data_IF_529632767739
#
_entry.id   IF_529632767739
#
_cell.length_a   1.000
_cell.length_b   1.000
_cell.length_c   1.000
_cell.angle_alpha   90.00
_cell.angle_beta   90.00
_cell.angle_gamma   90.00
#
_symmetry.space_group_name_H-M   'P 1'
#
loop_
_entity.id
_entity.type
_entity.pdbx_description
1 polymer ?
#
# COMPACT_ATOMS: atom_id res chain seq x y z
N UNK A 1 -7.86 34.40 18.97
CA UNK A 1 -8.45 35.58 19.39
C UNK A 1 -9.52 36.01 17.95
N UNK A 2 -8.90 36.72 16.55
CA UNK A 2 -9.46 37.05 15.88
C UNK A 2 -10.68 35.69 14.63
N UNK A 3 -9.99 34.45 15.33
CA UNK A 3 -10.59 33.39 14.47
C UNK A 3 -12.38 33.24 15.39
N UNK A 4 -11.72 33.48 16.70
CA UNK A 4 -13.14 33.20 17.21
C UNK A 4 -14.11 34.24 17.43
N UNK A 5 -13.70 35.58 17.04
CA UNK A 5 -14.46 36.45 16.45
C UNK A 5 -15.33 36.65 15.14
N UNK A 6 -14.60 36.15 13.91
CA UNK A 6 -15.34 35.29 12.97
C UNK A 6 -16.41 34.46 13.66
N UNK A 7 -16.10 33.40 14.16
CA UNK A 7 -17.47 32.64 14.45
C UNK A 7 -18.32 33.17 15.45
N UNK A 8 -18.11 34.01 16.36
CA UNK A 8 -18.82 34.97 17.27
C UNK A 8 -20.06 35.89 16.12
N UNK A 9 -19.24 36.23 15.50
CA UNK A 9 -19.79 36.87 14.21
C UNK A 9 -21.35 36.37 13.47
N UNK A 10 -20.33 35.30 13.00
CA UNK A 10 -21.42 34.13 12.12
C UNK A 10 -22.60 33.72 12.61
N UNK A 11 -22.31 32.90 14.16
CA UNK A 11 -23.02 32.85 14.82
C UNK A 11 -24.18 33.73 15.25
N UNK A 12 -23.86 35.04 15.55
CA UNK A 12 -24.96 36.25 15.63
C UNK A 12 -25.58 36.91 13.85
N UNK A 13 -25.32 36.43 12.81
CA UNK A 13 -25.57 36.99 11.97
C UNK A 13 -26.33 35.97 11.56
N UNK A 14 -26.00 34.47 11.33
CA UNK A 14 -27.23 33.42 10.93
C UNK A 14 -26.31 32.80 9.43
N UNK A 15 -27.11 32.57 8.84
CA UNK A 15 -26.16 31.24 8.02
C UNK A 15 -26.91 32.06 7.01
N UNK A 16 -27.48 32.88 6.23
CA UNK A 16 -27.47 33.29 5.25
C UNK A 16 -26.52 34.41 5.01
N UNK A 17 -26.37 35.42 6.52
CA UNK A 17 -25.63 36.78 6.43
C UNK A 17 -24.07 36.33 6.34
N UNK A 18 -24.08 34.87 6.83
CA UNK A 18 -22.39 34.30 6.77
C UNK A 18 -22.56 34.44 5.46
N UNK A 19 -22.73 33.38 4.55
CA UNK A 19 -22.42 32.81 3.39
C UNK A 19 -22.55 34.21 2.53
N UNK A 20 -23.64 35.30 2.42
CA UNK A 20 -23.51 36.40 1.11
C UNK A 20 -22.68 38.04 2.03
N UNK A 21 -21.96 37.87 2.98
CA UNK A 21 -21.29 38.94 3.79
C UNK A 21 -20.12 38.28 4.31
N UNK A 22 -19.99 37.63 4.86
CA UNK A 22 -18.42 37.11 5.91
C UNK A 22 -17.26 35.99 4.92
N UNK A 23 -18.12 35.14 3.97
CA UNK A 23 -17.11 34.32 3.21
C UNK A 23 -16.83 35.10 2.11
N UNK A 24 -17.55 36.31 1.59
CA UNK A 24 -16.91 36.89 -0.12
C UNK A 24 -15.68 37.43 0.50
N UNK A 25 -15.81 38.37 1.95
CA UNK A 25 -14.67 39.08 2.76
C UNK A 25 -13.61 38.16 3.00
N UNK A 26 -13.84 36.85 3.13
CA UNK A 26 -12.58 35.78 3.33
C UNK A 26 -12.08 35.19 1.80
N UNK A 27 -13.07 34.73 1.17
CA UNK A 27 -12.33 34.87 -0.45
C UNK A 27 -11.47 35.92 -1.11
N UNK A 28 -12.09 37.29 -0.65
CA UNK A 28 -11.06 38.71 -1.23
C UNK A 28 -10.18 38.55 -0.62
N UNK A 29 -9.71 37.61 0.81
CA UNK A 29 -8.43 38.10 1.50
C UNK A 29 -7.61 36.53 1.59
N UNK A 30 -7.67 35.58 0.42
CA UNK A 30 -7.08 34.42 0.56
C UNK A 30 -5.58 34.81 -0.48
N UNK A 31 -5.36 35.85 -1.05
CA UNK A 31 -4.02 36.26 -1.82
C UNK A 31 -3.76 37.19 -1.07
N UNK A 32 -4.35 37.97 0.05
CA UNK A 32 -3.53 39.43 0.30
C UNK A 32 -2.43 39.48 0.58
N UNK A 33 -1.36 40.31 0.49
CA UNK A 33 0.01 40.81 0.65
C UNK A 33 0.32 40.06 1.98
N UNK A 34 -0.09 40.23 2.90
CA UNK A 34 0.36 40.40 4.25
C UNK A 34 0.14 38.56 4.47
N UNK A 35 1.25 38.01 4.75
CA UNK A 35 0.59 36.45 5.18
C UNK A 35 -0.35 36.09 6.74
N UNK A 36 -0.62 37.14 7.64
CA UNK A 36 -1.46 37.45 8.63
C UNK A 36 -2.86 37.44 8.54
N UNK A 37 -3.05 38.43 7.17
CA UNK A 37 -4.53 37.99 6.79
C UNK A 37 -4.65 36.93 6.10
N UNK A 38 -4.14 36.00 5.20
CA UNK A 38 -4.15 34.83 4.95
C UNK A 38 -4.34 33.60 5.80
N UNK A 39 -3.50 34.12 6.95
CA UNK A 39 -3.45 33.00 7.87
C UNK A 39 -5.12 33.04 8.53
N UNK A 40 -5.61 34.22 9.24
CA UNK A 40 -6.99 34.41 9.30
C UNK A 40 -7.66 33.63 8.76
N UNK A 41 -7.63 33.70 7.22
CA UNK A 41 -8.76 33.35 6.48
C UNK A 41 -8.67 31.55 6.80
N UNK A 42 -7.07 31.15 6.68
CA UNK A 42 -7.21 29.67 6.97
C UNK A 42 -7.72 28.99 8.18
N UNK A 43 -8.00 30.22 9.39
CA UNK A 43 -7.94 29.50 10.70
C UNK A 43 -9.31 29.61 10.21
N UNK A 44 -10.07 30.73 10.18
CA UNK A 44 -11.55 31.26 10.15
C UNK A 44 -12.74 29.88 9.10
N UNK A 45 -11.95 29.52 7.82
CA UNK A 45 -13.38 29.49 6.83
C UNK A 45 -13.93 28.12 7.80
N UNK A 46 -12.50 27.04 8.37
CA UNK A 46 -13.11 25.78 8.58
C UNK A 46 -13.95 25.77 9.79
N UNK A 47 -14.13 26.63 10.67
CA UNK A 47 -14.52 27.01 11.59
C UNK A 47 -16.01 27.71 11.31
N UNK A 48 -15.83 28.30 10.57
CA UNK A 48 -17.73 29.36 9.58
C UNK A 48 -18.00 27.91 9.06
N UNK A 49 -17.56 26.98 8.39
CA UNK A 49 -18.80 26.15 7.93
C UNK A 49 -19.61 25.19 8.44
N UNK A 50 -19.63 25.37 9.82
CA UNK A 50 -20.88 25.01 10.57
C UNK A 50 -22.21 25.89 10.97
N UNK A 51 -21.76 27.08 9.78
CA UNK A 51 -22.44 28.59 9.73
C UNK A 51 -22.75 28.56 8.20
N UNK A 52 -22.58 28.08 7.38
CA UNK A 52 -23.09 27.68 6.33
C UNK A 52 -24.04 26.35 5.60
N UNK A 53 -24.74 26.18 4.46
CA UNK A 53 -25.45 25.45 3.84
C UNK A 53 -24.43 24.56 3.57
N UNK A 54 -24.54 22.90 3.38
CA UNK A 54 -23.83 22.38 2.83
C UNK A 54 -23.23 22.09 1.36
N UNK A 55 -23.97 22.83 0.37
CA UNK A 55 -23.21 23.00 -0.96
C UNK A 55 -22.44 23.94 -0.97
N UNK A 56 -22.11 25.31 0.00
CA UNK A 56 -21.46 25.80 0.46
C UNK A 56 -19.72 25.97 1.09
N UNK A 57 -19.85 24.53 1.39
CA UNK A 57 -18.94 23.78 1.97
C UNK A 57 -18.17 23.18 1.19
N UNK A 58 -19.19 22.40 0.36
CA UNK A 58 -19.06 21.82 -0.77
C UNK A 58 -18.20 22.67 -2.06
N UNK A 59 -18.20 23.89 -2.13
CA UNK A 59 -18.02 24.43 -3.54
C UNK A 59 -16.83 25.76 -2.58
N UNK A 60 -17.18 26.60 -1.86
CA UNK A 60 -16.57 27.62 -1.59
C UNK A 60 -15.64 27.33 -0.89
N UNK A 61 -16.11 26.79 0.72
CA UNK A 61 -15.57 26.52 1.48
C UNK A 61 -13.88 25.73 1.37
N UNK A 62 -14.43 24.61 0.59
CA UNK A 62 -13.36 23.36 0.21
C UNK A 62 -12.22 24.17 -0.59
N UNK A 63 -13.08 24.91 -1.99
CA UNK A 63 -12.08 25.40 -2.31
C UNK A 63 -11.08 26.46 -2.16
N UNK A 64 -11.60 27.53 -1.26
CA UNK A 64 -11.06 27.91 -0.21
C UNK A 64 -9.26 27.71 0.48
N UNK A 65 -9.87 26.49 1.62
CA UNK A 65 -9.30 25.60 1.58
C UNK A 65 -8.16 24.73 0.91
N UNK A 66 -8.21 24.61 -0.05
CA UNK A 66 -7.50 24.02 -1.42
C UNK A 66 -6.10 25.11 -1.92
N UNK A 67 -6.96 26.29 -2.27
CA UNK A 67 -5.87 27.53 -2.27
C UNK A 67 -4.99 27.30 -1.36
N UNK A 68 -5.35 27.94 0.05
CA UNK A 68 -4.56 28.20 1.24
C UNK A 68 -3.65 26.77 1.74
N UNK A 69 -3.69 25.83 0.93
CA UNK A 69 -2.75 24.35 0.95
C UNK A 69 -1.92 24.86 -0.02
N UNK A 70 -1.70 25.04 -0.70
CA UNK A 70 -0.67 26.04 -1.74
C UNK A 70 -0.11 27.04 -1.78
N UNK A 71 -0.54 27.37 -0.35
CA UNK A 71 0.39 29.08 -0.36
C UNK A 71 1.86 28.96 0.48
N UNK A 72 2.47 30.13 -0.28
CA UNK A 72 3.92 30.35 -0.05
C UNK A 72 4.16 30.31 1.81
N UNK A 73 3.34 30.45 2.59
CA UNK A 73 3.96 30.90 3.55
C UNK A 73 3.62 29.36 4.50
N UNK A 74 4.35 28.93 5.14
CA UNK A 74 3.92 27.56 5.83
C UNK A 74 3.06 27.65 6.97
N UNK A 75 2.62 28.79 7.57
CA UNK A 75 1.71 28.95 9.04
C UNK A 75 0.57 29.15 8.11
N UNK A 76 0.13 29.25 6.98
CA UNK A 76 -1.11 29.19 6.21
C UNK A 76 -1.32 28.15 6.09
N UNK A 77 0.07 27.31 4.69
CA UNK A 77 -0.45 26.03 4.92
C UNK A 77 -1.34 24.94 5.92
N UNK A 78 0.24 25.29 7.05
CA UNK A 78 -0.42 24.44 8.42
C UNK A 78 -1.42 24.79 8.94
N UNK A 79 -2.39 25.66 8.89
CA UNK A 79 -3.89 25.78 9.22
C UNK A 79 -4.77 25.47 8.31
N UNK A 80 -4.66 25.66 7.37
CA UNK A 80 -5.44 25.14 6.28
C UNK A 80 -5.60 23.60 6.42
N UNK A 81 -4.37 22.41 7.16
CA UNK A 81 -4.35 21.23 6.84
C UNK A 81 -5.47 21.17 8.23
N UNK A 82 -5.09 21.66 9.37
CA UNK A 82 -6.29 21.95 10.29
C UNK A 82 -7.68 22.17 10.11
N UNK A 83 -7.82 22.74 8.95
CA UNK A 83 -9.07 23.39 8.44
C UNK A 83 -10.05 22.47 8.04
N UNK A 84 -9.03 21.69 7.24
CA UNK A 84 -9.60 20.48 6.54
C UNK A 84 -10.13 19.29 7.04
N UNK A 85 -8.93 19.03 8.48
CA UNK A 85 -10.05 18.11 8.99
C UNK A 85 -11.61 18.59 10.04
N UNK A 86 -11.44 20.16 10.55
CA UNK A 86 -12.89 20.65 10.91
C UNK A 86 -13.95 20.13 9.47
N UNK A 87 -13.46 20.36 8.33
CA UNK A 87 -14.65 20.15 7.35
C UNK A 87 -15.21 18.78 6.85
N UNK A 88 -14.54 17.54 6.94
CA UNK A 88 -14.73 16.61 7.31
C UNK A 88 -15.89 16.01 7.31
N UNK A 89 -16.06 16.27 8.75
CA UNK A 89 -17.38 15.86 9.51
C UNK A 89 -18.81 16.50 8.98
N UNK A 90 -18.81 17.58 8.50
CA UNK A 90 -19.52 18.51 7.99
C UNK A 90 -19.80 18.47 6.27
N UNK A 91 -19.67 17.35 5.39
CA UNK A 91 -20.09 16.88 4.25
C UNK A 91 -20.83 15.90 4.27
N UNK A 92 -22.17 16.18 3.59
CA UNK A 92 -23.38 14.75 3.76
C UNK A 92 -22.56 13.88 3.37
N UNK A 93 -21.66 13.06 2.42
CA UNK A 93 -21.29 12.52 1.64
C UNK A 93 -20.19 11.99 1.66
N UNK A 94 -19.87 10.97 0.68
CA UNK A 94 -18.13 10.68 0.42
C UNK A 94 -17.95 11.03 -1.09
N UNK A 95 -18.68 12.04 -1.31
CA UNK A 95 -18.54 12.34 -3.07
C UNK A 95 -16.65 13.44 -3.35
N UNK A 96 -16.69 14.43 -2.19
CA UNK A 96 -15.50 14.77 -2.15
C UNK A 96 -14.31 13.76 -1.55
N UNK A 97 -14.17 12.58 -1.14
CA UNK A 97 -13.32 11.91 0.27
C UNK A 97 -12.01 12.06 -1.18
N UNK A 98 -12.21 11.21 -2.08
CA UNK A 98 -10.98 11.42 -3.10
C UNK A 98 -10.10 12.55 -3.57
N UNK A 99 -10.82 13.98 -3.95
CA UNK A 99 -10.69 15.26 -3.54
C UNK A 99 -9.63 15.82 -2.47
N UNK A 100 -10.31 14.93 -1.00
CA UNK A 100 -9.50 15.39 0.14
C UNK A 100 -8.45 14.74 0.65
N UNK A 101 -8.37 13.66 -0.34
CA UNK A 101 -7.28 12.13 0.14
C UNK A 101 -5.96 13.20 -0.86
N UNK A 102 -6.26 13.55 -2.12
CA UNK A 102 -5.58 13.92 -2.71
C UNK A 102 -5.11 14.99 -1.91
N UNK A 103 -5.57 16.29 -1.44
CA UNK A 103 -5.04 17.23 -0.74
C UNK A 103 -4.19 16.53 0.73
N UNK A 104 -4.70 15.60 1.18
CA UNK A 104 -3.83 15.25 2.29
C UNK A 104 -2.59 14.57 1.92
N UNK A 105 -2.66 14.10 0.74
CA UNK A 105 -1.68 13.66 -0.04
C UNK A 105 -0.24 14.63 -0.21
N UNK A 106 -0.91 15.44 -0.55
CA UNK A 106 0.36 17.08 -1.23
C UNK A 106 0.72 16.92 0.00
N UNK A 107 -0.05 17.87 1.45
CA UNK A 107 0.55 18.11 2.56
C UNK A 107 1.04 17.01 3.39
N UNK A 108 0.86 15.86 3.25
CA UNK A 108 2.26 15.06 3.71
C UNK A 108 3.29 15.25 3.15
N UNK A 109 3.53 15.65 2.13
CA UNK A 109 5.11 15.78 0.85
C UNK A 109 5.06 17.56 1.07
N UNK A 110 5.19 17.66 2.20
CA UNK A 110 5.29 19.14 2.25
C UNK A 110 6.76 19.28 2.62
N UNK A 111 7.52 20.29 2.07
CA UNK A 111 8.27 20.73 2.27
C UNK A 111 8.87 21.07 3.77
N UNK A 112 8.06 21.65 4.73
CA UNK A 112 7.84 21.74 5.79
C UNK A 112 7.56 21.14 6.62
N UNK A 113 8.33 20.65 7.41
CA UNK A 113 7.88 19.60 8.77
C UNK A 113 6.72 19.89 9.43
N UNK A 114 6.34 20.89 10.21
CA UNK A 114 5.79 21.37 10.46
C UNK A 114 4.00 21.09 10.10
N UNK A 115 4.32 21.43 8.54
CA UNK A 115 2.86 21.34 7.78
C UNK A 115 2.78 19.40 7.64
N UNK A 116 4.07 18.83 7.91
CA UNK A 116 3.66 17.58 7.45
C UNK A 116 3.07 16.82 8.98
N UNK A 117 4.19 16.99 10.06
CA UNK A 117 3.95 16.73 11.37
C UNK A 117 2.55 17.56 11.83
N UNK A 118 1.23 18.39 11.50
CA UNK A 118 0.34 18.43 11.90
C UNK A 118 -0.58 17.81 10.54
N UNK A 119 -0.33 17.44 9.77
CA UNK A 119 -1.48 16.68 8.34
C UNK A 119 -1.05 15.27 9.19
N UNK A 120 0.23 14.20 9.23
CA UNK A 120 0.00 13.01 9.99
C UNK A 120 -0.23 12.80 11.24
N UNK A 121 -0.26 14.18 12.53
CA UNK A 121 -1.16 14.08 13.89
C UNK A 121 -2.49 14.05 13.20
N UNK A 122 -3.32 14.71 12.78
CA UNK A 122 -4.71 15.16 12.84
C UNK A 122 -5.16 14.97 11.68
N UNK A 123 -4.53 15.65 10.10
CA UNK A 123 -5.48 15.06 9.15
C UNK A 123 -5.91 13.67 8.60
N UNK A 124 -5.06 12.88 8.79
CA UNK A 124 -3.97 12.10 8.21
C UNK A 124 -5.35 10.92 9.26
N UNK A 125 -5.43 11.14 10.25
CA UNK A 125 -6.14 10.01 11.35
C UNK A 125 -7.80 10.60 11.36
N UNK A 126 -8.10 11.59 10.52
CA UNK A 126 -9.84 12.12 10.29
C UNK A 126 -10.17 11.58 8.95
N UNK A 127 -9.15 11.42 7.90
CA UNK A 127 -9.58 11.07 6.59
C UNK A 127 -9.75 9.90 7.01
N UNK A 128 -8.66 8.86 7.30
CA UNK A 128 -9.13 7.11 7.70
C UNK A 128 -10.45 6.86 8.56
N UNK A 129 -10.47 7.84 9.82
CA UNK A 129 -11.97 7.91 10.27
C UNK A 129 -13.87 8.27 9.54
N UNK A 130 -13.23 8.77 8.06
CA UNK A 130 -13.69 9.21 7.26
C UNK A 130 -14.16 8.30 6.62
N UNK A 131 -13.41 7.98 5.68
CA UNK A 131 -12.92 6.88 4.64
C UNK A 131 -13.52 5.06 5.66
N UNK A 132 -13.35 5.18 6.71
CA UNK A 132 -13.78 3.90 7.76
C UNK A 132 -15.09 3.01 7.30
N UNK A 133 -15.69 3.55 7.02
CA UNK A 133 -17.02 2.96 6.66
C UNK A 133 -17.24 2.13 5.60
N UNK A 134 -16.63 2.71 4.50
CA UNK A 134 -16.03 1.76 3.27
C UNK A 134 -14.73 1.61 3.05
N UNK A 135 -14.61 1.11 4.43
CA UNK A 135 -13.27 -0.06 4.54
C UNK A 135 -11.54 0.68 3.60
N UNK A 136 -11.79 1.57 3.55
CA UNK A 136 -10.10 2.39 2.47
C UNK A 136 -9.30 2.23 3.03
N UNK A 137 -9.56 2.08 5.09
CA UNK A 137 -8.47 2.88 5.64
C UNK A 137 -6.93 1.77 5.07
N UNK A 138 -6.83 0.94 4.84
CA UNK A 138 -5.69 -0.33 4.43
C UNK A 138 -5.23 0.51 2.80
N UNK A 139 -6.14 0.18 2.19
CA UNK A 139 -5.97 1.01 0.94
C UNK A 139 -5.51 2.06 0.71
N UNK A 140 -5.78 3.20 1.46
CA UNK A 140 -5.59 4.73 1.59
C UNK A 140 -4.04 4.90 2.21
N UNK A 141 -3.75 3.97 3.12
CA UNK A 141 -2.17 3.87 3.82
C UNK A 141 -1.42 3.25 2.63
N UNK A 142 -1.72 2.47 2.00
CA UNK A 142 -0.87 2.09 0.72
C UNK A 142 -0.53 2.59 -0.18
N UNK A 143 -1.78 3.33 -0.54
CA UNK A 143 -1.39 4.76 -1.40
C UNK A 143 -0.19 5.35 -1.08
N UNK A 144 -0.92 5.88 0.35
CA UNK A 144 -0.10 6.88 1.20
C UNK A 144 1.96 6.26 0.84
N UNK A 145 1.80 5.38 1.49
CA UNK A 145 3.38 4.70 1.61
C UNK A 145 3.49 4.69 -0.15
N UNK A 146 2.76 4.52 -0.94
CA UNK A 146 3.63 4.81 -2.63
C UNK A 146 4.15 5.65 -2.35
N UNK A 147 3.42 6.91 -2.17
CA UNK A 147 3.27 8.39 -2.27
C UNK A 147 4.38 9.03 -1.73
N UNK A 148 5.18 8.25 -0.56
CA UNK A 148 5.99 8.33 0.10
C UNK A 148 7.36 7.76 -0.03
N UNK A 149 7.14 6.51 -0.85
CA UNK A 149 8.01 6.11 -1.45
C UNK A 149 9.21 6.89 -2.32
N UNK A 150 9.32 7.49 -3.01
CA UNK A 150 10.48 8.50 -3.47
C UNK A 150 11.19 9.54 -2.85
N UNK A 151 10.59 9.84 -1.90
CA UNK A 151 10.97 10.53 -0.50
C UNK A 151 11.94 10.07 0.49
N UNK A 152 11.28 8.93 0.45
CA UNK A 152 12.18 7.95 1.46
C UNK A 152 13.23 7.00 1.09
N UNK A 153 13.22 6.89 -0.47
CA UNK A 153 14.81 6.60 -1.37
C UNK A 153 15.01 7.49 -1.46
N UNK A 154 14.80 9.10 -1.71
CA UNK A 154 16.31 9.93 -1.85
C UNK A 154 16.62 10.19 -0.60
N UNK A 155 15.81 10.15 0.74
CA UNK A 155 16.87 9.98 2.10
C UNK A 155 17.34 9.50 1.98
N UNK A 156 16.92 8.05 2.03
CA UNK A 156 18.27 6.87 2.28
C UNK A 156 19.12 7.35 1.51
N UNK A 157 19.34 7.80 0.20
CA UNK A 157 20.62 8.17 -0.16
C UNK A 157 21.49 9.16 -0.21
N UNK A 158 20.34 9.88 0.61
CA UNK A 158 20.87 11.71 1.04
C UNK A 158 21.75 10.96 2.65
N UNK A 159 21.55 10.17 3.41
CA UNK A 159 21.72 9.98 4.61
C UNK A 159 23.06 8.72 4.31
N UNK A 160 23.41 8.38 3.37
CA UNK A 160 23.80 7.17 3.28
C UNK A 160 25.14 7.57 3.53
N UNK A 161 25.68 6.69 4.74
CA UNK A 161 27.11 7.03 5.53
C UNK A 161 28.47 6.69 4.61
N UNK A 162 27.92 5.99 3.17
CA UNK A 162 29.16 5.38 2.36
C UNK A 162 29.45 6.09 1.24
N UNK A 163 30.33 7.24 1.67
CA UNK A 163 30.72 8.56 0.13
C UNK A 163 31.17 7.82 -0.68
N UNK A 164 32.05 6.92 -0.34
CA UNK A 164 32.89 6.24 -1.53
C UNK A 164 32.06 5.91 -3.00
N UNK A 165 31.08 6.24 -3.32
CA UNK A 165 30.03 5.26 -4.15
C UNK A 165 30.20 6.31 -5.14
N UNK A 166 31.50 7.10 -5.84
CA UNK A 166 31.26 8.18 -6.88
C UNK A 166 30.44 7.37 -8.19
N UNK A 167 30.09 6.33 -8.24
CA UNK A 167 29.42 5.30 -9.43
C UNK A 167 28.14 5.64 -8.93
N UNK A 168 27.29 6.31 -8.64
CA UNK A 168 25.58 5.99 -8.29
C UNK A 168 25.54 6.85 -9.73
N UNK A 169 25.91 5.79 -10.78
CA UNK A 169 24.88 5.79 -12.21
C UNK A 169 23.85 5.75 -12.06
N UNK A 170 23.14 6.84 -11.58
CA UNK A 170 21.37 6.95 -11.28
C UNK A 170 21.41 6.00 -10.41
N UNK A 171 20.74 6.69 -9.79
CA UNK A 171 18.84 6.02 -8.77
C UNK A 171 19.11 4.01 -8.02
N UNK A 172 20.38 3.87 -8.40
CA UNK A 172 20.50 2.55 -7.51
C UNK A 172 21.12 1.76 -6.41
N UNK A 173 21.32 1.35 -5.79
CA UNK A 173 22.17 0.62 -4.65
C UNK A 173 23.09 -0.27 -5.06
N UNK A 174 24.48 0.08 -5.60
CA UNK A 174 25.17 -1.64 -5.70
C UNK A 174 25.85 -2.37 -4.68
N UNK A 175 25.81 -3.62 -5.74
CA UNK A 175 25.84 -4.71 -5.18
C UNK A 175 27.06 -5.55 -3.92
N UNK A 176 27.61 -4.13 -3.97
CA UNK A 176 29.06 -4.27 -2.31
C UNK A 176 28.42 -3.43 -1.52
N UNK A 177 26.62 -2.77 -1.40
CA UNK A 177 26.36 -2.27 -0.27
C UNK A 177 25.68 -2.80 0.65
N UNK A 178 24.88 -4.30 0.30
CA UNK A 178 24.49 -4.82 1.70
C UNK A 178 25.75 -5.58 2.19
N UNK A 179 26.72 -5.76 1.65
CA UNK A 179 27.36 -6.66 2.63
C UNK A 179 28.64 -5.45 3.43
N UNK A 180 28.72 -4.50 2.99
CA UNK A 180 29.09 -2.85 3.91
C UNK A 180 28.24 -3.24 4.90
N UNK A 181 26.92 -3.05 4.57
CA UNK A 181 26.10 -2.62 5.46
C UNK A 181 25.81 -3.60 6.99
N UNK A 182 25.67 -4.70 6.36
CA UNK A 182 25.68 -5.97 7.36
C UNK A 182 27.11 -6.14 8.59
N UNK A 183 28.08 -5.39 7.98
CA UNK A 183 29.55 -5.01 8.78
C UNK A 183 29.08 -4.14 9.93
N UNK A 184 28.17 -3.63 10.01
CA UNK A 184 27.12 -2.95 11.04
C UNK A 184 28.17 -1.79 11.58
N UNK A 185 28.73 -1.57 11.43
CA UNK A 185 29.94 -0.20 11.18
C UNK A 185 28.89 0.91 11.59
N UNK A 186 28.12 1.64 10.63
CA UNK A 186 27.27 2.69 10.65
C UNK A 186 25.44 2.86 10.73
N UNK A 187 25.09 3.17 11.85
CA UNK A 187 23.61 2.98 11.42
C UNK A 187 22.92 3.70 10.61
N UNK A 188 21.58 2.97 9.33
CA UNK A 188 21.31 3.66 8.69
C UNK A 188 20.15 3.61 8.69
N UNK A 189 18.94 4.25 9.75
CA UNK A 189 17.54 4.15 10.07
C UNK A 189 16.75 4.34 9.21
N UNK A 190 17.03 4.94 7.93
CA UNK A 190 15.97 5.44 7.07
C UNK A 190 16.12 4.56 6.08
N UNK A 191 16.99 3.53 5.83
CA UNK A 191 17.19 2.37 4.76
C UNK A 191 16.35 1.33 5.61
N UNK A 192 17.13 1.03 7.10
CA UNK A 192 16.22 0.19 8.24
C UNK A 192 14.60 0.09 7.96
N UNK A 193 14.49 0.91 8.13
CA UNK A 193 13.08 1.26 8.82
C UNK A 193 11.90 0.26 7.41
N UNK A 194 12.77 0.25 6.38
CA UNK A 194 11.65 -0.71 5.33
C UNK A 194 11.79 -1.83 5.84
N UNK A 195 12.65 -2.79 6.18
CA UNK A 195 13.01 -4.13 6.22
C UNK A 195 12.96 -4.44 7.76
N UNK A 196 13.15 -3.14 8.84
CA UNK A 196 12.74 -3.74 9.96
C UNK A 196 10.94 -3.12 10.51
N UNK A 197 10.52 -2.79 10.01
CA UNK A 197 9.46 -2.06 10.18
C UNK A 197 8.50 -2.49 9.44
N UNK A 198 8.58 -1.84 7.74
CA UNK A 198 7.74 -1.18 6.98
C UNK A 198 7.11 -2.57 6.39
N UNK A 199 8.03 -3.56 5.70
CA UNK A 199 7.45 -4.97 5.27
C UNK A 199 7.55 -6.10 6.28
N UNK A 200 7.73 -5.62 7.08
CA UNK A 200 7.04 -6.63 8.55
C UNK A 200 5.98 -6.28 8.74
N UNK A 201 5.41 -5.11 9.00
CA UNK A 201 3.98 -4.78 9.32
C UNK A 201 3.22 -5.18 7.60
N UNK A 202 3.57 -4.82 6.75
CA UNK A 202 3.05 -5.30 5.31
C UNK A 202 2.36 -6.87 5.79
N UNK A 203 3.74 -7.89 5.87
CA UNK A 203 3.30 -8.98 6.19
C UNK A 203 2.55 -9.22 7.27
N UNK A 204 2.29 -8.81 8.13
CA UNK A 204 1.24 -8.43 9.33
C UNK A 204 -0.11 -8.38 8.69
N UNK A 205 -0.18 -7.44 7.93
CA UNK A 205 -1.87 -6.84 7.30
C UNK A 205 -2.14 -7.92 6.54
N UNK A 206 -1.20 -8.25 5.51
CA UNK A 206 -1.25 -9.46 4.93
C UNK A 206 -1.90 -10.72 5.51
N UNK A 207 -1.21 -11.22 6.27
CA UNK A 207 -1.84 -12.08 7.54
C UNK A 207 -3.26 -12.23 7.82
N UNK A 208 -3.75 -10.59 8.37
CA UNK A 208 -5.16 -10.12 8.53
C UNK A 208 -6.34 -10.04 7.75
N UNK A 209 -5.75 -10.17 6.56
CA UNK A 209 -6.75 -9.98 5.12
C UNK A 209 -7.08 -10.92 4.81
N UNK A 210 -8.44 -11.04 4.55
CA UNK A 210 -9.47 -12.10 4.32
C UNK A 210 -8.74 -12.65 3.02
N UNK A 211 -9.24 -13.93 2.45
CA UNK A 211 -8.53 -14.15 1.30
C UNK A 211 -9.02 -13.69 -0.12
N UNK A 212 -10.47 -13.37 0.07
CA UNK A 212 -11.08 -12.83 -0.89
C UNK A 212 -10.53 -11.05 -1.64
N UNK A 213 -9.78 -10.62 -0.94
CA UNK A 213 -9.20 -9.17 -0.71
C UNK A 213 -7.85 -9.06 -2.03
N UNK A 214 -8.27 -9.69 -2.85
CA UNK A 214 -7.21 -9.89 -4.29
C UNK A 214 -6.64 -8.09 -4.01
N UNK A 215 -7.48 -7.23 -4.90
CA UNK A 215 -7.30 -5.78 -5.06
C UNK A 215 -6.11 -5.01 -3.53
N UNK A 216 -6.31 -5.68 -2.58
CA UNK A 216 -5.25 -5.41 -1.60
C UNK A 216 -3.49 -6.31 -1.90
N UNK A 217 -3.87 -7.24 -1.90
CA UNK A 217 -2.49 -7.84 -1.96
C UNK A 217 -1.90 -7.65 -3.67
N UNK A 218 -2.66 -7.16 -4.81
CA UNK A 218 -2.47 -6.91 -5.54
C UNK A 218 -1.59 -5.20 -5.58
N UNK A 219 -2.25 -4.30 -4.95
CA UNK A 219 -1.44 -2.96 -4.32
C UNK A 219 -0.55 -3.30 -3.76
N UNK A 220 -0.36 -4.30 -2.41
CA UNK A 220 1.02 -4.60 -1.76
C UNK A 220 1.74 -4.95 -2.89
N UNK A 221 1.51 -6.11 -3.88
CA UNK A 221 2.68 -6.61 -4.60
C UNK A 221 3.01 -5.41 -5.73
N UNK A 222 2.16 -4.25 -6.39
CA UNK A 222 2.96 -3.32 -6.69
C UNK A 222 3.48 -2.07 -6.07
N UNK A 223 3.49 -1.96 -4.65
CA UNK A 223 4.40 -1.77 -3.91
C UNK A 223 5.30 -1.84 -3.70
N UNK A 224 5.64 -3.20 -3.73
CA UNK A 224 6.96 -3.98 -3.63
C UNK A 224 7.43 -4.71 -4.51
N UNK A 225 7.27 -4.04 -5.86
CA UNK A 225 7.99 -3.89 -7.33
C UNK A 225 8.07 -2.55 -7.37
N UNK A 226 7.41 -1.80 -6.89
CA UNK A 226 7.79 -0.27 -7.08
C UNK A 226 9.40 0.06 -6.19
N UNK A 227 9.25 -0.82 -5.23
CA UNK A 227 10.01 -0.33 -4.33
C UNK A 227 11.71 -1.26 -4.78
N UNK A 228 11.40 -2.23 -5.48
CA UNK A 228 12.84 -3.23 -5.94
C UNK A 228 12.96 -2.23 -7.64
N UNK A 229 11.88 -1.95 -8.07
CA UNK A 229 12.63 -1.21 -8.86
C UNK A 229 13.08 0.32 -8.54
N UNK A 230 12.89 0.65 -8.07
CA UNK A 230 13.83 2.05 -7.07
C UNK A 230 15.40 1.68 -6.13
N UNK A 231 15.43 0.67 -5.52
CA UNK A 231 16.07 0.32 -4.55
C UNK A 231 17.23 -0.67 -5.50
N UNK A 232 16.66 -0.96 -6.36
CA UNK A 232 17.45 -2.17 -7.39
C UNK A 232 17.31 -3.85 -6.86
N UNK A 233 17.83 -4.40 -7.54
CA UNK A 233 17.81 -5.49 -7.78
C UNK A 233 18.52 -6.31 -6.55
N UNK A 234 19.75 -5.72 -6.35
CA UNK A 234 20.48 -6.19 -5.16
C UNK A 234 19.82 -5.97 -3.64
N UNK A 235 19.43 -5.00 -3.64
CA UNK A 235 18.24 -5.31 -2.38
C UNK A 235 17.15 -5.93 -2.35
N UNK A 236 16.16 -5.97 -3.73
CA UNK A 236 15.09 -7.29 -4.02
C UNK A 236 15.56 -8.47 -3.02
N UNK A 237 16.55 -9.05 -4.11
CA UNK A 237 17.77 -10.18 -3.55
C UNK A 237 17.98 -10.61 -2.06
N UNK A 238 18.81 -9.53 -1.99
CA UNK A 238 19.58 -9.85 -0.21
C UNK A 238 18.36 -8.92 0.75
N UNK A 239 17.72 -8.37 0.68
CA UNK A 239 16.75 -7.80 1.84
C UNK A 239 15.46 -8.44 1.35
N UNK A 240 14.06 -8.07 0.64
CA UNK A 240 12.91 -8.17 0.30
C UNK A 240 12.93 -9.75 0.38
N UNK A 241 13.30 -10.27 -0.77
CA UNK A 241 13.21 -11.74 -0.77
C UNK A 241 13.58 -12.78 0.51
N UNK A 242 14.28 -12.35 1.52
CA UNK A 242 14.34 -13.32 1.93
C UNK A 242 13.73 -13.06 3.59
N UNK A 243 13.13 -11.80 3.50
CA UNK A 243 12.11 -11.45 4.25
C UNK A 243 10.60 -12.51 4.26
N UNK A 244 10.53 -12.68 3.17
CA UNK A 244 9.22 -12.77 2.63
C UNK A 244 9.30 -14.34 2.95
N UNK A 245 10.17 -15.04 1.85
CA UNK A 245 10.72 -16.60 2.26
C UNK A 245 10.56 -16.80 3.72
N UNK A 246 11.40 -16.09 4.61
CA UNK A 246 11.04 -16.77 6.08
C UNK A 246 9.63 -16.47 6.30
N UNK A 247 9.15 -15.58 6.05
CA UNK A 247 7.57 -15.30 6.10
C UNK A 247 6.84 -16.49 6.08
N UNK A 248 6.96 -17.09 4.74
CA UNK A 248 6.11 -18.33 4.27
C UNK A 248 6.76 -19.42 4.95
N UNK A 249 7.65 -19.55 5.79
CA UNK A 249 8.49 -20.63 6.28
C UNK A 249 9.77 -21.47 5.48
N UNK A 250 10.22 -20.76 4.18
CA UNK A 250 11.27 -21.53 3.84
C UNK A 250 12.64 -20.77 4.76
N UNK A 251 13.94 -21.31 4.03
CA UNK A 251 15.03 -20.44 4.44
C UNK A 251 15.27 -19.77 3.63
N UNK A 252 16.35 -18.74 4.00
CA UNK A 252 16.65 -17.77 3.44
C UNK A 252 18.46 -16.96 4.07
N UNK A 253 19.24 -17.11 2.97
CA UNK A 253 20.11 -16.41 3.75
C UNK A 253 20.01 -15.01 3.93
N UNK A 254 20.23 -14.57 5.68
CA UNK A 254 20.23 -13.31 5.93
C UNK A 254 21.39 -12.59 6.01
N UNK A 255 22.32 -13.15 5.79
CA UNK A 255 23.87 -12.95 5.96
C UNK A 255 23.80 -11.08 5.66
N UNK A 256 22.87 -10.45 4.56
CA UNK A 256 23.06 -9.09 3.75
C UNK A 256 22.16 -8.05 5.13
N UNK A 257 21.59 -8.75 6.68
CA UNK A 257 21.20 -8.23 7.06
C UNK A 257 21.91 -7.77 8.54
N UNK A 258 21.59 -7.43 9.68
CA UNK A 258 22.27 -6.62 10.96
C UNK A 258 22.24 -7.84 11.79
N UNK A 259 22.83 -8.06 12.65
CA UNK A 259 23.15 -9.11 13.39
C UNK A 259 21.86 -8.70 14.88
N UNK A 260 21.17 -7.41 14.72
CA UNK A 260 20.23 -7.23 15.81
C UNK A 260 18.89 -7.04 14.92
N UNK A 261 19.04 -7.18 13.83
CA UNK A 261 17.61 -7.40 13.06
C UNK A 261 17.68 -9.11 13.02
N UNK A 262 18.32 -9.74 12.81
CA UNK A 262 18.25 -11.31 12.04
C UNK A 262 17.16 -11.62 13.18
N UNK A 263 17.58 -12.17 14.86
CA UNK A 263 16.55 -12.58 15.09
C UNK A 263 15.04 -11.90 15.34
N UNK A 264 15.23 -10.84 15.04
CA UNK A 264 13.64 -10.40 14.58
C UNK A 264 13.01 -10.85 13.40
N UNK A 265 13.38 -11.22 12.36
CA UNK A 265 13.22 -11.81 11.17
C UNK A 265 12.87 -13.58 11.30
N UNK A 266 14.03 -13.88 11.88
CA UNK A 266 13.54 -15.59 12.52
C UNK A 266 12.60 -15.98 12.91
N UNK A 267 12.36 -14.94 13.56
CA UNK A 267 11.23 -15.07 14.62
C UNK A 267 9.97 -14.90 13.93
N UNK A 268 9.74 -14.35 12.75
CA UNK A 268 8.72 -14.31 11.66
C UNK A 268 8.51 -15.86 11.14
N UNK A 269 9.19 -16.54 11.15
CA UNK A 269 9.17 -18.13 10.43
C UNK A 269 7.88 -18.43 11.47
N UNK A 270 6.71 -18.95 10.81
CA UNK A 270 5.58 -19.67 11.09
C UNK A 270 6.26 -21.04 11.95
N UNK A 271 5.36 -21.39 13.07
CA UNK A 271 6.01 -22.23 14.35
C UNK A 271 4.77 -23.41 13.87
N UNK A 272 3.74 -22.48 13.69
CA UNK A 272 1.86 -23.70 14.58
C UNK A 272 1.83 -23.65 13.28
N UNK A 273 0.83 -24.93 12.81
CA UNK A 273 0.20 -25.45 11.42
C UNK A 273 -0.55 -24.16 10.73
N UNK A 274 -1.51 -23.77 11.67
CA UNK A 274 -2.24 -22.55 11.24
C UNK A 274 -1.12 -21.37 11.33
N UNK A 275 -0.43 -20.72 11.46
CA UNK A 275 0.39 -19.80 10.92
C UNK A 275 0.85 -20.39 9.43
N UNK A 276 1.51 -21.35 9.97
CA UNK A 276 2.03 -21.52 8.17
C UNK A 276 1.21 -21.75 6.97
N UNK A 277 -0.46 -22.28 7.58
CA UNK A 277 -1.32 -22.40 6.62
C UNK A 277 -1.96 -21.03 6.36
N UNK A 278 -2.06 -19.68 7.01
CA UNK A 278 -2.15 -19.04 6.69
C UNK A 278 -1.09 -17.89 5.68
N UNK A 279 0.23 -18.64 5.78
CA UNK A 279 1.62 -17.93 5.14
C UNK A 279 1.28 -18.18 4.01
N UNK A 280 1.02 -19.38 3.55
CA UNK A 280 0.88 -20.37 2.38
C UNK A 280 -0.28 -19.38 1.61
N UNK A 281 -1.48 -18.59 2.53
CA UNK A 281 -3.20 -18.74 1.94
C UNK A 281 -2.68 -17.08 1.24
N UNK A 282 -1.93 -16.21 2.40
CA UNK A 282 -1.55 -14.82 2.19
C UNK A 282 -0.40 -14.02 2.17
N UNK A 283 0.74 -14.79 2.26
CA UNK A 283 1.72 -14.00 2.14
C UNK A 283 2.36 -14.34 0.96
N UNK A 284 2.42 -15.83 1.10
CA UNK A 284 2.69 -16.99 -0.56
C UNK A 284 2.22 -15.71 -1.63
N UNK A 285 0.95 -15.72 -2.06
CA UNK A 285 0.59 -15.06 -3.19
C UNK A 285 1.62 -13.65 -3.59
N UNK A 286 2.27 -13.21 -2.35
CA UNK A 286 2.45 -11.45 -2.68
C UNK A 286 4.30 -12.31 -2.82
N UNK A 287 4.64 -13.49 -2.33
CA UNK A 287 5.58 -13.47 -2.32
C UNK A 287 6.19 -13.52 -3.93
N UNK A 288 5.14 -14.52 -4.48
CA UNK A 288 4.53 -14.74 -5.95
C UNK A 288 4.89 -13.61 -6.86
N UNK A 289 4.17 -12.94 -6.68
CA UNK A 289 3.20 -11.43 -7.43
C UNK A 289 4.68 -10.15 -7.38
N UNK A 290 4.44 -10.19 -6.16
CA UNK A 290 5.41 -8.78 -5.90
C UNK A 290 7.22 -9.26 -5.38
N UNK A 291 7.72 -10.02 -5.42
CA UNK A 291 9.24 -10.00 -4.99
C UNK A 291 9.36 -11.23 -6.30
N UNK A 292 9.10 -12.13 -6.10
CA UNK A 292 9.40 -13.13 -7.34
C UNK A 292 9.01 -13.06 -8.44
N UNK A 293 8.03 -11.84 -8.83
CA UNK A 293 7.48 -11.73 -9.89
C UNK A 293 8.09 -10.29 -10.48
N UNK A 294 9.24 -9.64 -9.74
CA UNK A 294 10.14 -9.00 -10.72
C UNK A 294 10.55 -9.53 -11.72
N UNK A 295 10.60 -8.60 -13.29
CA UNK A 295 11.12 -8.81 -14.21
C UNK A 295 12.27 -9.95 -14.33
N UNK A 296 13.50 -9.61 -13.56
CA UNK A 296 14.48 -9.72 -13.56
C UNK A 296 15.01 -11.10 -12.70
N UNK A 297 13.77 -11.69 -11.91
CA UNK A 297 13.71 -13.22 -11.43
C UNK A 297 12.56 -13.89 -12.22
N UNK A 298 12.62 -13.83 -13.08
CA UNK A 298 12.06 -15.19 -13.45
C UNK A 298 12.33 -16.48 -13.73
N UNK A 299 13.55 -16.45 -14.05
CA UNK A 299 14.30 -18.23 -13.69
C UNK A 299 13.78 -18.60 -12.54
N UNK A 300 14.19 -17.84 -11.56
CA UNK A 300 13.76 -18.03 -10.15
C UNK A 300 12.69 -18.36 -9.52
N UNK A 301 11.77 -17.14 -10.32
CA UNK A 301 9.95 -17.37 -10.05
C UNK A 301 9.71 -19.18 -10.42
N UNK A 302 10.50 -19.40 -11.80
CA UNK A 302 9.95 -20.57 -12.53
C UNK A 302 10.64 -21.48 -11.59
N UNK A 303 11.95 -21.79 -11.38
CA UNK A 303 11.96 -22.83 -10.27
C UNK A 303 11.25 -22.84 -9.06
N UNK A 304 10.97 -21.82 -8.39
CA UNK A 304 10.57 -21.85 -7.31
C UNK A 304 9.52 -22.07 -7.39
N UNK A 305 8.80 -22.11 -8.29
CA UNK A 305 6.99 -22.37 -8.57
C UNK A 305 6.91 -24.10 -8.85
N UNK A 306 7.82 -24.13 -9.61
CA UNK A 306 8.24 -25.58 -10.34
C UNK A 306 7.96 -26.98 -9.01
N UNK A 307 9.26 -26.45 -8.04
CA UNK A 307 9.38 -27.22 -6.78
C UNK A 307 8.26 -26.80 -6.24
N UNK A 308 7.79 -26.02 -5.49
CA UNK A 308 6.31 -25.55 -4.51
C UNK A 308 5.29 -26.60 -5.16
N UNK A 309 4.83 -26.69 -6.98
CA UNK A 309 3.74 -27.39 -7.33
C UNK A 309 4.09 -29.38 -7.22
N UNK A 310 4.81 -29.49 -7.28
CA UNK A 310 5.90 -30.86 -7.39
C UNK A 310 5.95 -31.56 -5.77
N UNK A 311 6.21 -30.30 -5.09
CA UNK A 311 5.89 -30.95 -3.36
C UNK A 311 4.33 -30.73 -3.10
N UNK A 312 3.23 -30.15 -3.54
CA UNK A 312 2.10 -30.38 -3.19
C UNK A 312 1.37 -31.70 -3.75
N UNK A 313 2.01 -32.26 -4.79
CA UNK A 313 1.56 -33.06 -5.38
C UNK A 313 1.12 -34.51 -4.76
N UNK A 314 2.20 -34.66 -3.64
CA UNK A 314 2.20 -35.79 -2.97
C UNK A 314 0.72 -36.11 -2.41
N UNK A 315 0.57 -37.45 -2.52
CA UNK A 315 -0.75 -37.69 -2.36
C UNK A 315 -1.46 -38.29 -0.96
N UNK A 316 -1.01 -37.62 0.02
CA UNK A 316 -1.65 -37.46 1.46
C UNK A 316 -2.72 -36.31 2.24
N UNK A 317 -3.57 -37.03 2.83
CA UNK A 317 -5.05 -36.31 3.23
C UNK A 317 -4.62 -34.82 3.56
N UNK A 318 -3.44 -34.43 4.06
CA UNK A 318 -3.11 -33.40 4.49
C UNK A 318 -2.59 -32.39 3.71
N UNK A 319 -1.74 -32.88 2.70
CA UNK A 319 -1.17 -32.66 1.81
C UNK A 319 -2.34 -32.20 0.36
N UNK A 320 -3.66 -32.83 0.55
CA UNK A 320 -4.79 -32.06 -0.36
C UNK A 320 -5.54 -31.01 -0.25
N UNK A 321 -5.03 -30.37 1.28
CA UNK A 321 -5.71 -29.33 1.87
C UNK A 321 -4.50 -28.03 1.46
N UNK A 322 -3.21 -28.85 1.86
CA UNK A 322 -2.17 -28.09 1.62
C UNK A 322 -1.93 -27.35 0.21
N UNK A 323 -2.18 -28.30 -1.04
CA UNK A 323 -1.86 -28.00 -2.41
C UNK A 323 -2.95 -27.30 -2.77
N UNK A 324 -4.71 -27.52 -1.95
CA UNK A 324 -5.34 -26.41 -2.90
C UNK A 324 -5.49 -24.92 -2.46
N UNK A 325 -4.50 -24.47 -0.98
CA UNK A 325 -3.73 -23.24 -0.44
C UNK A 325 -2.93 -22.75 -1.36
N UNK A 326 -2.09 -24.27 -1.49
CA UNK A 326 -0.93 -23.40 -2.98
C UNK A 326 -1.57 -22.89 -4.30
N UNK A 327 -2.51 -23.85 -4.65
CA UNK A 327 -3.11 -23.72 -5.92
C UNK A 327 -3.97 -22.00 -5.72
N UNK A 328 -4.57 -21.79 -4.80
CA UNK A 328 -5.02 -20.36 -4.63
C UNK A 328 -3.91 -19.32 -4.52
N UNK A 329 -2.59 -19.22 -4.15
CA UNK A 329 -1.35 -18.71 -4.21
C UNK A 329 -1.09 -18.24 -5.86
N UNK A 330 -0.96 -19.78 -6.92
CA UNK A 330 -0.86 -19.37 -8.08
C UNK A 330 -1.85 -19.43 -8.72
N UNK A 331 -3.71 -18.93 -8.52
CA UNK A 331 -4.34 -18.55 -8.84
C UNK A 331 -4.44 -17.07 -9.08
N UNK A 332 -3.63 -16.72 -7.73
CA UNK A 332 -3.36 -15.03 -7.76
C UNK A 332 -2.29 -14.47 -8.47
N UNK A 333 -1.38 -15.21 -8.56
CA UNK A 333 -0.15 -15.11 -9.50
C UNK A 333 -0.89 -14.91 -11.25
N UNK A 334 -1.63 -16.02 -11.64
CA UNK A 334 -2.28 -15.45 -12.63
C UNK A 334 -3.01 -14.06 -12.79
N UNK A 335 -3.26 -13.23 -11.75
CA UNK A 335 -3.84 -12.25 -11.77
C UNK A 335 -3.38 -11.08 -12.92
N UNK A 336 -1.68 -11.73 -13.14
CA UNK A 336 -0.73 -10.91 -14.06
C UNK A 336 -0.64 -11.65 -15.21
N UNK A 337 -1.00 -11.28 -16.10
CA UNK A 337 -0.93 -11.48 -17.50
C UNK A 337 0.51 -12.00 -18.29
N UNK A 338 1.85 -11.58 -17.79
CA UNK A 338 3.12 -11.43 -17.79
C UNK A 338 3.32 -12.96 -17.19
N UNK A 339 2.95 -13.95 -16.60
CA UNK A 339 3.19 -14.78 -15.66
C UNK A 339 2.65 -15.73 -16.03
N UNK A 340 1.65 -15.73 -16.88
CA UNK A 340 0.88 -16.64 -17.53
C UNK A 340 1.26 -17.59 -18.40
N UNK A 341 1.99 -17.73 -19.45
CA UNK A 341 3.29 -18.59 -20.02
C UNK A 341 3.99 -19.38 -19.16
N UNK A 342 4.43 -18.93 -18.31
CA UNK A 342 5.47 -19.19 -17.27
C UNK A 342 4.91 -20.96 -16.38
N UNK A 343 3.60 -20.05 -16.08
CA UNK A 343 2.73 -21.39 -15.06
C UNK A 343 2.26 -22.48 -16.04
N UNK A 344 1.76 -21.92 -17.21
CA UNK A 344 1.09 -23.10 -17.96
C UNK A 344 2.34 -24.04 -18.89
N UNK A 345 3.60 -23.46 -18.88
CA UNK A 345 5.17 -24.19 -18.87
C UNK A 345 4.87 -25.16 -17.82
N UNK A 346 5.02 -24.93 -16.92
CA UNK A 346 4.95 -25.73 -15.49
C UNK A 346 4.61 -26.70 -15.47
N UNK A 347 3.23 -25.94 -15.56
CA UNK A 347 1.98 -27.22 -15.61
C UNK A 347 2.13 -28.39 -16.72
N UNK A 348 1.93 -27.67 -17.82
CA UNK A 348 2.45 -28.82 -19.08
C UNK A 348 3.89 -30.05 -18.62
N UNK A 349 4.73 -29.06 -18.16
CA UNK A 349 6.18 -30.28 -17.66
C UNK A 349 5.99 -31.21 -16.56
N UNK A 350 5.20 -30.57 -15.56
CA UNK A 350 4.44 -31.69 -14.63
C UNK A 350 3.57 -32.87 -15.11
N UNK A 351 2.60 -32.37 -15.67
CA UNK A 351 2.08 -33.22 -16.84
C UNK A 351 2.73 -34.55 -17.47
N UNK A 352 3.81 -33.98 -18.22
CA UNK A 352 5.03 -35.22 -18.44
C UNK A 352 5.55 -36.10 -17.82
N UNK A 353 5.60 -36.11 -16.46
CA UNK A 353 6.20 -36.56 -15.58
C UNK A 353 5.41 -37.46 -14.80
N UNK A 354 4.14 -37.16 -14.75
CA UNK A 354 2.93 -38.34 -14.34
C UNK A 354 1.84 -38.13 -14.50
N UNK A 355 2.00 -39.58 -15.79
CA UNK A 355 0.79 -39.48 -16.52
C UNK A 355 -0.47 -39.89 -16.00
N UNK A 356 -0.61 -40.21 -14.81
CA UNK A 356 -1.69 -40.87 -13.65
C UNK A 356 -2.84 -39.80 -13.91
N UNK A 357 -2.99 -38.76 -14.09
CA UNK A 357 -4.19 -37.57 -14.24
C UNK A 357 -5.57 -37.89 -15.18
N UNK A 358 -5.33 -38.42 -16.49
CA UNK A 358 -6.11 -38.87 -17.42
C UNK A 358 -6.48 -40.70 -16.76
N UNK A 359 -6.69 -41.11 -15.77
CA UNK A 359 -7.62 -42.14 -15.44
C UNK A 359 -8.75 -42.48 -14.48
N UNK A 360 -9.45 -41.28 -13.63
CA UNK A 360 -10.13 -40.88 -12.75
C UNK A 360 -11.28 -40.45 -13.75
N UNK A 361 -11.43 -39.65 -14.98
CA UNK A 361 -12.57 -39.34 -15.85
C UNK A 361 -13.40 -40.54 -16.86
N UNK A 362 -12.82 -41.59 -17.01
CA UNK A 362 -13.67 -42.14 -18.01
C UNK A 362 -14.27 -43.81 -16.86
N UNK A 363 -15.18 -43.54 -16.12
CA UNK A 363 -15.85 -44.63 -15.61
C UNK A 363 -17.31 -44.06 -15.05
N UNK A 364 -17.44 -43.70 -15.56
CA UNK A 364 -18.89 -43.24 -15.57
C UNK A 364 -20.22 -43.23 -16.75
N UNK A 365 -20.03 -43.41 -17.87
CA UNK A 365 -21.39 -43.14 -18.97
C UNK A 365 -21.76 -44.58 -19.35
N UNK A 366 -22.47 -45.21 -18.34
CA UNK A 366 -23.46 -46.18 -18.77
C UNK A 366 -24.25 -46.59 -19.50
N UNK A 367 -24.14 -46.47 -21.12
CA UNK A 367 -25.13 -46.06 -21.84
C UNK A 367 -26.26 -47.19 -21.41
N UNK A 368 -27.19 -46.24 -21.00
CA UNK A 368 -28.78 -47.24 -21.30
C UNK A 368 -29.79 -46.51 -22.81
N UNK A 369 -29.42 -47.45 -23.57
CA UNK A 369 -30.80 -47.30 -24.83
C UNK A 369 -31.74 -46.48 -24.96
N UNK A 370 -31.97 -45.45 -25.80
CA UNK A 370 -33.22 -45.01 -25.42
C UNK A 370 -33.64 -45.52 -27.04
N UNK A 371 -35.19 -45.95 -27.31
CA UNK A 371 -35.44 -46.90 -28.69
C UNK A 371 -35.87 -45.77 -29.67
N UNK A 372 -35.21 -45.75 -30.66
CA UNK A 372 -35.75 -44.94 -32.04
C UNK A 372 -37.46 -45.14 -32.51
N UNK A 373 -38.15 -43.85 -32.02
CA UNK A 373 -39.71 -43.76 -32.54
C UNK A 373 -39.73 -43.49 -34.60
N UNK A 374 -40.07 -44.37 -34.95
CA UNK A 374 -40.45 -44.48 -36.08
C UNK A 374 -41.48 -43.32 -36.83
N UNK A 375 -41.04 -42.76 -37.70
CA UNK A 375 -41.55 -41.84 -38.76
C UNK A 375 -41.76 -42.31 -39.87
N UNK A 376 -42.94 -43.15 -40.68
CA UNK A 376 -43.07 -43.28 -41.96
C UNK A 376 -44.52 -42.95 -41.86
N UNK A 377 -44.73 -42.39 -42.48
CA UNK A 377 -46.45 -42.42 -43.36
C UNK A 377 -47.76 -41.96 -42.61
#
# INVERSE_FOLDING_TARGET
MASQACVTLARNVGEMRTETELLPQCWEQISHMYEECRLLVAQSCGELAGFVRPEIRDSLILSIVQQLIEDSATVVREAAARNLDLLLPLFPNMDKYIKVEEMMFHLVCDPSGAVVDTTIKELVPAVLKWGERERWTVDVLLRLLMQLLPIVHQIAIDTCSYPSFSEFTGTFFSLQLPQKYSDGRLDWPTFEWLHDDCFPSLIQILSLLPQKEDSLRKRISSFLLAVSTRFGEDYLTHIILPLFLVAVGDNADLSSFRSTSQPKIKARRPIIAMDARIATLCVLPVLLAGVLGFPNKHELLTEYLRNLLIQSADKTTQSAIHSADVYNSVRFLCLFEEHHNLVFNILWEIRKVDPIWDMEADEGDNYTHIPVRNRVG
#
